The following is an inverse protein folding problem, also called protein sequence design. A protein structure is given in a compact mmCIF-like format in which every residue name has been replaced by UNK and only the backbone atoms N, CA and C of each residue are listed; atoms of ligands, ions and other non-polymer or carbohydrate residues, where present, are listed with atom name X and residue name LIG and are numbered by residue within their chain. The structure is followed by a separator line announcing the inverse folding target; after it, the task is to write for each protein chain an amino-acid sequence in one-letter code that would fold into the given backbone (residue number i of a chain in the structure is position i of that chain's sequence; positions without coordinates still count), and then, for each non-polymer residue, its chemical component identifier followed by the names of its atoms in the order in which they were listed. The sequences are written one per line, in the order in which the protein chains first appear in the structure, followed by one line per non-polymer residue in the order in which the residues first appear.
data_IF_011054567162
#
_entry.id   IF_011054567162
#
_cell.length_a   1.000
_cell.length_b   1.000
_cell.length_c   1.000
_cell.angle_alpha   90.00
_cell.angle_beta   90.00
_cell.angle_gamma   90.00
#
_symmetry.space_group_name_H-M   'P 1'
#
loop_
_entity.id
_entity.type
_entity.pdbx_description
1 polymer ?
#
# COMPACT_ATOMS: atom_id res chain seq x y z
N UNK A 1 29.79 -27.78 31.28
CA UNK A 1 28.71 -28.54 30.04
C UNK A 1 28.65 -27.32 29.49
N UNK A 2 28.80 -27.25 27.92
CA UNK A 2 28.21 -26.56 26.99
C UNK A 2 26.49 -26.51 26.97
N UNK A 3 26.23 -25.18 27.45
CA UNK A 3 24.41 -25.03 27.50
C UNK A 3 24.09 -25.12 26.26
N UNK A 4 23.32 -26.30 26.07
CA UNK A 4 22.58 -26.81 24.69
C UNK A 4 21.39 -25.34 24.45
N UNK A 5 22.03 -25.05 23.08
CA UNK A 5 21.32 -23.77 22.59
C UNK A 5 20.17 -24.95 21.25
N UNK A 6 18.32 -24.14 21.87
CA UNK A 6 17.94 -24.06 20.86
C UNK A 6 17.34 -22.86 20.14
N UNK A 7 17.28 -22.98 18.51
CA UNK A 7 16.62 -21.45 18.13
C UNK A 7 15.63 -21.75 17.53
N UNK A 8 14.58 -20.82 17.35
CA UNK A 8 13.31 -20.81 17.06
C UNK A 8 13.23 -19.15 15.95
N UNK A 9 12.86 -19.55 14.98
CA UNK A 9 12.53 -18.37 14.37
C UNK A 9 11.47 -18.24 14.06
N UNK A 10 10.84 -17.01 14.13
CA UNK A 10 9.52 -16.65 14.05
C UNK A 10 9.43 -14.50 13.58
N UNK A 11 8.27 -14.44 13.36
CA UNK A 11 8.09 -13.14 12.86
C UNK A 11 7.23 -12.29 13.91
N UNK A 12 6.54 -13.05 14.99
CA UNK A 12 5.84 -12.46 16.63
C UNK A 12 5.32 -11.51 16.36
N UNK A 13 4.60 -11.16 15.15
CA UNK A 13 3.58 -9.87 15.38
C UNK A 13 2.57 -10.64 15.93
N UNK A 14 1.57 -11.62 15.47
CA UNK A 14 0.51 -11.73 16.18
C UNK A 14 0.63 -13.39 17.03
N UNK A 15 0.74 -13.29 18.50
CA UNK A 15 0.77 -14.45 18.63
C UNK A 15 0.16 -15.76 19.19
N UNK A 16 -0.09 -16.13 19.02
CA UNK A 16 -1.30 -17.64 19.33
C UNK A 16 -0.73 -18.75 20.13
N UNK A 17 -1.56 -19.72 20.47
CA UNK A 17 -1.34 -21.01 20.93
C UNK A 17 -0.22 -22.19 20.30
N UNK A 18 0.01 -22.04 19.04
CA UNK A 18 0.94 -22.63 17.87
C UNK A 18 2.10 -21.58 18.24
N UNK A 19 2.67 -20.67 18.72
CA UNK A 19 3.55 -20.15 19.00
C UNK A 19 4.10 -20.48 20.34
N UNK A 20 3.38 -20.36 21.11
CA UNK A 20 3.11 -20.97 22.57
C UNK A 20 3.52 -22.41 22.59
N UNK A 21 3.20 -23.45 21.50
CA UNK A 21 3.84 -25.29 21.56
C UNK A 21 4.62 -25.45 20.93
N UNK A 22 5.28 -24.15 19.93
CA UNK A 22 7.01 -24.46 19.44
C UNK A 22 7.84 -23.94 20.87
N UNK A 23 7.52 -22.73 21.76
CA UNK A 23 8.47 -22.29 22.50
C UNK A 23 8.09 -23.50 23.71
N UNK A 24 7.18 -23.97 24.29
CA UNK A 24 7.36 -24.61 24.91
C UNK A 24 8.23 -26.25 24.60
N UNK A 25 7.79 -26.78 23.32
CA UNK A 25 8.89 -28.05 23.34
C UNK A 25 10.17 -27.47 23.00
N UNK A 26 10.38 -26.30 22.65
CA UNK A 26 11.95 -25.36 22.25
C UNK A 26 13.06 -25.66 24.29
N UNK A 27 11.89 -25.17 24.76
CA UNK A 27 12.28 -25.39 26.34
C UNK A 27 12.70 -26.31 27.03
N UNK A 28 11.84 -27.56 26.33
CA UNK A 28 12.41 -29.18 27.02
C UNK A 28 13.89 -29.38 26.80
N UNK A 29 14.44 -28.85 25.71
CA UNK A 29 15.47 -29.61 24.80
C UNK A 29 16.69 -28.50 25.52
N UNK A 30 16.58 -26.93 25.49
CA UNK A 30 17.95 -26.23 26.06
C UNK A 30 16.96 -24.89 26.50
N UNK A 31 17.89 -24.06 26.30
CA UNK A 31 18.22 -22.60 26.29
C UNK A 31 17.72 -22.42 25.20
N UNK A 32 16.69 -21.20 25.19
CA UNK A 32 15.35 -20.70 23.75
C UNK A 32 16.32 -19.69 23.47
N UNK A 33 16.91 -19.61 22.27
CA UNK A 33 17.05 -18.28 21.49
C UNK A 33 15.82 -18.06 20.23
N UNK A 34 15.41 -16.84 20.34
CA UNK A 34 14.15 -16.98 19.18
C UNK A 34 14.82 -15.56 18.47
N UNK A 35 14.84 -15.80 16.84
CA UNK A 35 15.09 -14.85 15.72
C UNK A 35 13.60 -14.55 15.35
N UNK A 36 13.56 -13.23 16.18
CA UNK A 36 12.62 -11.76 15.25
C UNK A 36 13.34 -11.32 13.75
N UNK A 37 12.04 -11.55 12.96
CA UNK A 37 12.10 -11.44 11.75
C UNK A 37 12.13 -9.75 11.95
N UNK A 38 13.23 -9.01 11.26
CA UNK A 38 13.09 -7.75 11.12
C UNK A 38 11.60 -7.27 9.45
N UNK A 39 11.34 -5.99 10.40
CA UNK A 39 10.00 -5.36 9.13
C UNK A 39 10.51 -5.85 7.31
N UNK A 40 11.64 -5.72 7.44
CA UNK A 40 12.27 -5.70 5.86
C UNK A 40 12.23 -7.34 5.24
N UNK A 41 12.53 -7.89 6.38
CA UNK A 41 12.64 -9.77 6.23
C UNK A 41 11.21 -10.31 6.05
N UNK A 42 10.51 -9.62 6.46
CA UNK A 42 8.85 -9.91 6.58
C UNK A 42 8.20 -9.78 5.29
N UNK A 43 8.88 -8.45 4.69
CA UNK A 43 7.58 -7.62 3.80
C UNK A 43 8.16 -8.25 2.73
N UNK A 44 9.72 -8.75 2.47
CA UNK A 44 10.20 -9.41 1.44
C UNK A 44 9.52 -10.86 0.85
N UNK A 45 9.27 -11.53 1.72
CA UNK A 45 8.61 -12.75 2.10
C UNK A 45 6.93 -12.84 1.90
N UNK A 46 6.50 -11.78 2.29
CA UNK A 46 5.11 -12.68 3.42
C UNK A 46 4.38 -10.79 3.29
N UNK A 47 3.99 -10.92 4.42
CA UNK A 47 2.71 -9.62 4.68
C UNK A 47 3.59 -8.64 5.87
N UNK A 48 3.13 -7.55 5.25
CA UNK A 48 3.38 -6.42 6.15
C UNK A 48 3.31 -6.65 7.48
N UNK A 49 4.21 -6.93 8.60
CA UNK A 49 3.16 -7.01 10.32
C UNK A 49 2.60 -5.73 10.76
N UNK A 50 1.88 -6.08 11.71
CA UNK A 50 1.02 -4.98 12.11
C UNK A 50 1.68 -4.39 13.46
N UNK A 51 2.57 -4.93 14.09
CA UNK A 51 3.66 -4.13 15.35
C UNK A 51 5.24 -3.91 14.68
N UNK A 52 6.03 -2.76 14.78
CA UNK A 52 7.13 -2.44 14.18
C UNK A 52 7.41 -3.99 14.74
N UNK A 53 8.87 -3.81 14.42
CA UNK A 53 10.02 -4.56 14.75
C UNK A 53 10.64 -4.98 16.44
N UNK A 54 10.56 -3.76 16.98
CA UNK A 54 10.97 -3.30 18.15
C UNK A 54 9.85 -3.37 19.38
N UNK A 55 8.15 -3.44 18.94
CA UNK A 55 7.45 -3.91 19.46
C UNK A 55 7.59 -5.36 19.68
N UNK A 56 7.50 -5.94 18.25
CA UNK A 56 7.33 -7.76 18.42
C UNK A 56 8.93 -8.14 19.58
N UNK A 57 9.86 -7.40 18.75
CA UNK A 57 11.19 -7.91 19.94
C UNK A 57 10.28 -7.94 21.84
N UNK A 58 10.09 -6.94 21.94
CA UNK A 58 9.41 -6.47 23.26
C UNK A 58 8.71 -7.71 23.60
N UNK A 59 7.40 -8.06 23.07
CA UNK A 59 6.55 -8.99 23.23
C UNK A 59 7.46 -10.14 23.14
N UNK A 60 7.92 -10.93 22.38
CA UNK A 60 8.58 -11.90 22.44
C UNK A 60 10.00 -11.88 23.29
N UNK A 61 10.62 -11.08 23.61
CA UNK A 61 11.23 -11.04 24.90
C UNK A 61 10.64 -11.43 26.39
N UNK A 62 9.48 -11.32 26.12
CA UNK A 62 8.78 -11.59 27.61
C UNK A 62 7.95 -12.99 27.94
N UNK A 63 7.75 -13.50 26.60
CA UNK A 63 7.56 -14.95 26.35
C UNK A 63 7.81 -15.44 27.14
N UNK A 64 7.23 -16.37 28.57
CA UNK A 64 7.69 -17.32 29.07
C UNK A 64 8.28 -18.70 28.32
N UNK A 65 10.17 -18.46 28.78
CA UNK A 65 10.58 -19.78 27.89
C UNK A 65 11.26 -18.95 26.98
N UNK A 66 11.14 -17.68 26.68
CA UNK A 66 12.20 -17.33 25.69
C UNK A 66 13.61 -16.68 27.13
N UNK A 67 14.94 -17.08 26.59
CA UNK A 67 16.20 -16.95 27.13
C UNK A 67 17.11 -15.55 26.73
N UNK A 68 16.73 -15.27 25.03
CA UNK A 68 17.25 -14.35 24.20
C UNK A 68 16.48 -14.10 22.98
N UNK A 69 16.36 -12.59 22.57
CA UNK A 69 15.81 -12.21 21.29
C UNK A 69 16.97 -12.43 20.48
N UNK A 70 17.19 -12.51 19.02
CA UNK A 70 17.84 -11.54 18.20
C UNK A 70 16.72 -11.21 16.96
N UNK A 71 17.88 -10.32 16.20
CA UNK A 71 17.20 -10.00 15.00
C UNK A 71 17.47 -11.07 13.69
N UNK A 72 16.31 -11.56 12.55
CA UNK A 72 16.28 -11.91 12.23
C UNK A 72 16.66 -11.28 10.48
N UNK A 73 17.39 -10.88 10.23
CA UNK A 73 17.73 -9.70 9.05
C UNK A 73 16.60 -10.72 7.41
N UNK A 74 16.98 -11.79 7.49
CA UNK A 74 16.35 -12.39 6.32
C UNK A 74 15.40 -13.50 6.14
N UNK A 75 14.70 -13.90 5.55
CA UNK A 75 13.94 -14.88 5.65
C UNK A 75 14.68 -16.20 5.31
N UNK A 76 15.99 -16.39 5.51
CA UNK A 76 16.61 -17.25 5.39
C UNK A 76 17.54 -17.48 7.17
N UNK A 77 17.48 -18.25 7.78
CA UNK A 77 17.58 -18.69 8.95
C UNK A 77 19.35 -18.66 8.71
N UNK A 78 20.47 -18.92 8.36
CA UNK A 78 21.69 -19.49 8.10
C UNK A 78 22.71 -18.13 8.95
N UNK A 79 22.27 -16.88 8.46
CA UNK A 79 23.40 -15.85 9.22
C UNK A 79 23.13 -16.46 11.13
N UNK A 80 22.16 -16.40 11.49
CA UNK A 80 22.01 -16.93 13.14
C UNK A 80 22.16 -18.24 13.35
N UNK A 81 22.34 -18.83 12.23
CA UNK A 81 22.93 -20.25 12.82
C UNK A 81 24.15 -20.61 12.94
N UNK A 82 24.98 -19.59 12.18
CA UNK A 82 26.30 -20.26 11.52
C UNK A 82 26.74 -19.31 12.96
N UNK A 83 25.80 -17.98 13.32
CA UNK A 83 26.76 -17.20 14.40
C UNK A 83 26.44 -18.16 15.68
N UNK A 84 25.24 -18.49 16.26
CA UNK A 84 24.93 -19.33 17.38
C UNK A 84 25.00 -20.69 17.55
N UNK A 85 25.28 -21.37 16.36
CA UNK A 85 25.91 -22.78 16.59
C UNK A 85 24.55 -23.56 17.28
N UNK A 86 23.74 -23.91 17.18
CA UNK A 86 22.46 -24.13 18.15
C UNK A 86 22.49 -25.50 17.64
N UNK A 87 22.39 -26.43 19.02
CA UNK A 87 21.88 -27.80 18.81
C UNK A 87 20.92 -27.98 18.12
N UNK A 88 19.82 -27.24 18.75
CA UNK A 88 18.54 -27.52 17.99
C UNK A 88 17.80 -26.35 17.20
N UNK A 89 17.20 -26.65 16.06
CA UNK A 89 16.39 -26.20 16.01
C UNK A 89 15.04 -25.98 16.21
N UNK A 90 13.58 -25.74 16.59
CA UNK A 90 12.30 -26.04 16.61
C UNK A 90 11.23 -25.00 15.85
N UNK A 91 10.59 -25.64 14.95
CA UNK A 91 9.64 -24.66 13.74
C UNK A 91 8.46 -25.88 13.85
N UNK A 92 7.26 -25.02 13.56
CA UNK A 92 6.45 -26.14 12.91
C UNK A 92 6.50 -26.92 11.70
N UNK A 93 5.57 -27.60 11.65
CA UNK A 93 5.66 -29.00 10.49
C UNK A 93 5.16 -27.46 9.07
N UNK A 94 4.27 -26.73 9.26
CA UNK A 94 3.69 -26.29 8.40
C UNK A 94 4.75 -25.49 7.23
N UNK A 95 5.91 -25.55 7.27
CA UNK A 95 6.59 -25.25 6.35
C UNK A 95 7.22 -26.30 5.73
N UNK A 96 6.42 -27.83 5.78
CA UNK A 96 7.01 -28.96 4.70
C UNK A 96 6.32 -28.86 3.43
N UNK A 97 4.87 -27.96 3.41
CA UNK A 97 4.35 -28.01 2.19
C UNK A 97 4.75 -26.40 1.46
N UNK A 98 4.86 -26.23 0.12
CA UNK A 98 5.15 -25.33 -0.64
C UNK A 98 6.69 -24.78 -1.20
N UNK A 99 6.82 -24.74 -2.31
CA UNK A 99 8.08 -24.96 -3.34
C UNK A 99 9.38 -23.92 -1.74
N UNK A 100 8.49 -22.68 -1.85
CA UNK A 100 9.48 -21.48 -1.32
C UNK A 100 9.87 -21.32 -0.03
N UNK A 101 9.12 -22.52 1.07
CA UNK A 101 9.00 -22.09 2.13
C UNK A 101 10.07 -24.06 2.92
N UNK A 102 9.76 -24.83 1.63
CA UNK A 102 10.35 -26.11 1.36
C UNK A 102 12.04 -25.75 1.41
N UNK A 103 12.24 -24.73 0.26
CA UNK A 103 13.47 -24.49 0.18
C UNK A 103 15.12 -23.85 1.40
N UNK A 104 13.93 -23.23 2.70
CA UNK A 104 14.53 -22.61 3.67
C UNK A 104 14.90 -23.64 4.88
N UNK A 105 13.49 -24.54 4.39
CA UNK A 105 13.74 -25.68 5.85
C UNK A 105 14.54 -26.85 4.98
N UNK A 106 15.38 -27.25 3.54
CA UNK A 106 16.56 -27.94 3.50
C UNK A 106 17.79 -27.16 4.02
N UNK A 107 18.05 -25.93 4.00
CA UNK A 107 18.63 -25.45 3.89
C UNK A 107 19.32 -25.10 5.42
N UNK A 108 18.05 -25.31 6.37
CA UNK A 108 18.50 -25.29 8.06
C UNK A 108 19.43 -26.50 8.16
N UNK A 109 18.33 -27.42 7.85
CA UNK A 109 18.73 -29.26 8.07
C UNK A 109 20.73 -28.95 7.11
N UNK A 110 20.66 -28.55 6.21
CA UNK A 110 21.99 -28.55 5.29
C UNK A 110 23.03 -27.60 6.21
N UNK A 111 22.95 -26.28 6.55
CA UNK A 111 23.71 -25.69 7.83
C UNK A 111 23.38 -26.39 9.14
N UNK A 112 22.78 -26.77 9.77
CA UNK A 112 22.87 -27.41 11.27
C UNK A 112 23.79 -28.91 11.07
N UNK A 113 24.01 -29.69 9.93
CA UNK A 113 25.19 -30.93 9.22
C UNK A 113 26.23 -30.28 10.07
N UNK A 114 27.03 -29.14 9.70
CA UNK A 114 27.82 -28.95 9.76
C UNK A 114 28.61 -28.78 10.89
N UNK A 115 27.27 -28.98 11.96
CA UNK A 115 27.82 -29.25 13.25
C UNK A 115 27.21 -30.39 14.14
N UNK A 116 26.36 -31.25 13.64
CA UNK A 116 25.44 -31.84 14.27
C UNK A 116 24.61 -31.66 14.56
N UNK A 117 23.70 -30.49 13.94
CA UNK A 117 22.71 -30.05 14.79
C UNK A 117 21.24 -30.70 14.52
N UNK A 118 20.05 -30.69 14.66
CA UNK A 118 19.34 -30.99 14.56
C UNK A 118 18.19 -30.56 14.27
N UNK A 119 16.68 -30.52 13.48
CA UNK A 119 15.53 -29.82 13.22
C UNK A 119 14.65 -30.64 13.93
N UNK A 120 13.73 -30.18 15.13
CA UNK A 120 12.91 -30.80 15.06
C UNK A 120 11.69 -29.69 15.06
N UNK A 121 10.73 -30.68 14.40
CA UNK A 121 9.16 -30.41 13.82
C UNK A 121 8.11 -30.15 14.82
N UNK A 122 7.10 -29.79 15.17
CA UNK A 122 5.98 -29.61 15.77
C UNK A 122 4.86 -29.75 14.84
N UNK A 123 3.81 -30.54 15.22
CA UNK A 123 2.79 -30.83 14.66
C UNK A 123 1.73 -29.36 14.92
N UNK A 124 1.79 -28.96 13.75
CA UNK A 124 0.69 -27.40 13.58
C UNK A 124 -0.53 -27.42 14.13
N UNK A 125 -0.75 -26.62 15.07
CA UNK A 125 -2.06 -26.42 15.63
C UNK A 125 -2.91 -25.99 14.97
N UNK A 126 -4.13 -26.65 14.77
CA UNK A 126 -5.36 -26.23 13.70
C UNK A 126 -6.61 -25.43 14.18
N UNK A 127 -6.56 -24.62 13.86
CA UNK A 127 -7.77 -23.96 13.79
C UNK A 127 -7.66 -22.26 14.41
N UNK A 128 -5.92 -22.35 14.49
CA UNK A 128 -5.53 -20.65 14.98
C UNK A 128 -4.18 -20.46 14.37
N UNK A 129 -3.87 -19.53 13.46
CA UNK A 129 -2.85 -18.73 12.84
C UNK A 129 -2.72 -17.59 12.54
N UNK A 130 -2.19 -16.55 12.40
CA UNK A 130 -1.72 -15.41 12.66
C UNK A 130 -2.09 -14.89 11.44
N UNK A 131 -2.24 -15.95 10.08
CA UNK A 131 -3.02 -15.64 8.73
C UNK A 131 -4.45 -15.40 8.63
N UNK A 132 -4.95 -16.26 9.67
CA UNK A 132 -6.15 -16.50 9.81
C UNK A 132 -6.91 -15.51 10.86
N UNK A 133 -6.42 -15.08 12.17
CA UNK A 133 -6.18 -13.87 12.83
C UNK A 133 -6.02 -12.44 12.04
N UNK A 134 -5.09 -12.33 11.42
CA UNK A 134 -5.11 -10.74 10.18
C UNK A 134 -6.72 -11.14 9.26
N UNK A 135 -6.73 -12.59 8.87
CA UNK A 135 -8.13 -12.48 7.73
C UNK A 135 -9.39 -12.23 8.95
N UNK A 136 -9.30 -12.53 9.82
CA UNK A 136 -10.64 -11.75 10.50
C UNK A 136 -10.47 -10.98 11.27
N UNK A 137 -9.17 -9.86 11.43
CA UNK A 137 -9.07 -8.55 11.42
C UNK A 137 -9.20 -7.55 9.86
N UNK A 138 -9.18 -8.09 9.01
CA UNK A 138 -9.36 -7.71 7.78
C UNK A 138 -10.78 -7.97 7.29
N UNK A 139 -11.53 -9.02 8.14
CA UNK A 139 -12.77 -9.37 7.38
C UNK A 139 -13.75 -8.65 8.59
N UNK A 140 -13.54 -7.83 9.15
CA UNK A 140 -14.01 -7.53 10.77
C UNK A 140 -14.15 -5.83 10.78
N UNK A 141 -13.58 -5.24 9.36
CA UNK A 141 -13.47 -3.86 9.25
C UNK A 141 -12.20 -2.97 9.79
N UNK A 142 -11.63 -3.06 8.84
CA UNK A 142 -10.09 -2.67 9.26
C UNK A 142 -10.65 -1.12 9.89
N UNK A 143 -10.63 -0.81 11.13
CA UNK A 143 -10.82 0.51 12.46
C UNK A 143 -9.67 1.81 11.47
N UNK A 144 -10.56 2.81 11.47
CA UNK A 144 -9.74 3.83 10.38
C UNK A 144 -8.40 4.36 10.88
N UNK A 145 -8.02 3.90 11.87
CA UNK A 145 -6.43 4.04 12.60
C UNK A 145 -5.51 3.34 11.53
N UNK A 146 -6.03 1.84 11.87
CA UNK A 146 -5.05 0.48 10.69
C UNK A 146 -5.03 1.17 9.40
N UNK A 147 -5.73 1.77 8.69
CA UNK A 147 -6.03 1.99 7.74
C UNK A 147 -4.78 2.93 7.02
N UNK A 148 -5.09 4.01 8.19
CA UNK A 148 -3.20 5.20 8.09
C UNK A 148 -2.27 4.79 8.43
N UNK A 149 -2.18 4.09 8.98
CA UNK A 149 -0.54 3.23 9.40
C UNK A 149 -0.25 2.60 8.76
N UNK A 150 -1.10 1.70 7.71
CA UNK A 150 -0.76 0.53 6.95
C UNK A 150 -0.18 1.42 5.68
N UNK A 151 -0.72 3.05 5.19
CA UNK A 151 0.05 3.24 3.98
C UNK A 151 1.27 3.98 4.24
N UNK A 152 1.46 4.17 5.70
CA UNK A 152 3.33 4.91 5.76
C UNK A 152 4.09 3.41 5.69
N UNK A 153 3.71 1.99 6.49
CA UNK A 153 4.35 1.05 6.69
C UNK A 153 4.69 0.68 4.96
N UNK A 154 3.41 0.85 4.21
CA UNK A 154 3.70 0.10 2.66
C UNK A 154 5.52 0.93 2.15
N UNK A 155 4.43 2.28 2.20
CA UNK A 155 5.70 3.04 1.79
C UNK A 155 7.05 3.49 2.37
N UNK A 156 7.22 2.81 3.62
CA UNK A 156 8.86 2.71 3.83
C UNK A 156 9.00 1.16 3.84
N UNK A 157 8.35 0.07 3.64
CA UNK A 157 9.09 -1.55 3.72
C UNK A 157 8.69 -1.85 2.05
N UNK A 158 8.35 -1.15 1.54
CA UNK A 158 8.45 -1.80 -0.74
C UNK A 158 9.07 -0.71 -0.87
N UNK A 159 9.88 -1.68 -2.12
CA UNK A 159 10.64 -0.52 -3.02
C UNK A 159 9.58 0.26 -3.76
N UNK A 160 8.61 0.00 -3.42
CA UNK A 160 7.34 0.84 -4.90
C UNK A 160 5.93 0.12 -4.28
N UNK A 161 5.11 0.82 -3.96
CA UNK A 161 3.73 0.37 -3.93
C UNK A 161 2.86 0.84 -5.13
N UNK A 162 1.86 -0.19 -5.42
CA UNK A 162 0.53 0.01 -6.55
C UNK A 162 -0.40 0.69 -6.31
N UNK A 163 -1.31 1.92 -6.50
CA UNK A 163 -2.02 2.17 -6.17
C UNK A 163 -3.38 2.52 -7.35
N UNK A 164 -4.14 1.80 -7.51
CA UNK A 164 -5.11 1.69 -8.17
C UNK A 164 -6.41 3.04 -7.85
N UNK A 165 -6.64 3.41 -9.02
CA UNK A 165 -8.07 4.15 -8.69
C UNK A 165 -9.64 3.70 -8.57
N UNK A 166 -10.20 3.68 -7.84
CA UNK A 166 -11.67 3.92 -6.96
C UNK A 166 -12.62 5.07 -7.24
N UNK A 167 -13.43 4.54 -7.88
CA UNK A 167 -14.72 5.34 -8.15
C UNK A 167 -15.94 4.82 -7.43
N UNK A 168 -15.74 3.77 -7.32
CA UNK A 168 -16.90 3.01 -6.38
C UNK A 168 -16.53 2.12 -5.78
N UNK A 169 -17.44 1.00 -4.90
CA UNK A 169 -17.16 0.08 -4.02
C UNK A 169 -16.78 -1.11 -5.09
N UNK A 170 -17.38 -1.09 -6.16
CA UNK A 170 -16.97 -1.99 -6.99
C UNK A 170 -15.55 -2.20 -7.56
N UNK A 171 -15.12 -1.16 -8.34
CA UNK A 171 -13.96 -0.87 -8.16
C UNK A 171 -12.97 -0.79 -7.53
N UNK A 172 -13.02 -0.73 -6.05
CA UNK A 172 -12.37 -1.03 -5.35
C UNK A 172 -12.33 -2.37 -4.77
N UNK A 173 -13.52 -3.41 -4.97
CA UNK A 173 -13.43 -4.59 -4.85
C UNK A 173 -12.62 -5.54 -5.94
N UNK A 174 -13.17 -4.58 -6.65
CA UNK A 174 -12.11 -5.26 -8.05
C UNK A 174 -10.33 -5.44 -7.71
N UNK A 175 -10.27 -3.94 -7.09
CA UNK A 175 -9.06 -3.92 -7.31
C UNK A 175 -8.10 -4.58 -6.15
N UNK A 176 -8.78 -4.77 -4.89
CA UNK A 176 -8.92 -5.38 -3.85
C UNK A 176 -8.39 -6.83 -3.95
N UNK A 177 -9.23 -7.56 -5.00
CA UNK A 177 -9.11 -8.77 -5.08
C UNK A 177 -8.19 -9.29 -6.30
N UNK A 178 -7.73 -8.45 -7.05
CA UNK A 178 -6.51 -8.25 -8.06
C UNK A 178 -5.33 -8.81 -7.75
N UNK A 179 -4.91 -10.31 -7.95
CA UNK A 179 -3.78 -10.46 -8.27
C UNK A 179 -3.05 -11.14 -9.30
N UNK A 180 -1.62 -11.17 -8.83
CA UNK A 180 -0.97 -11.74 -10.55
C UNK A 180 0.69 -12.55 -9.66
N UNK A 181 0.57 -13.41 -9.56
CA UNK A 181 1.72 -13.81 -8.66
C UNK A 181 1.51 -13.70 -7.07
N UNK A 182 2.74 -13.03 -6.76
CA UNK A 182 2.97 -12.39 -5.09
C UNK A 182 2.63 -10.60 -5.66
N UNK A 183 2.21 -10.62 -6.86
CA UNK A 183 1.76 -8.80 -6.98
C UNK A 183 0.67 -8.63 -6.88
N UNK A 184 -0.37 -7.85 -5.82
CA UNK A 184 -1.38 -7.01 -5.43
C UNK A 184 -1.44 -5.68 -5.85
N UNK A 185 -2.34 -4.65 -5.59
CA UNK A 185 -2.76 -3.09 -5.47
C UNK A 185 -2.34 -3.06 -4.04
N UNK A 186 -1.78 -2.19 -3.23
CA UNK A 186 -1.05 -2.24 -2.15
C UNK A 186 -2.30 -1.27 -1.47
N UNK A 187 -2.87 0.20 -2.40
CA UNK A 187 -3.66 0.85 -1.63
C UNK A 187 -4.59 1.58 -3.07
N UNK A 188 -5.63 2.00 -2.65
CA UNK A 188 -6.35 2.90 -3.74
C UNK A 188 -6.62 4.25 -3.62
N UNK A 189 -6.96 4.68 -4.79
CA UNK A 189 -6.94 6.60 -5.21
C UNK A 189 -8.24 6.80 -5.78
N UNK A 190 -8.82 7.21 -4.52
CA UNK A 190 -10.40 8.16 -4.63
C UNK A 190 -9.62 9.18 -5.74
N UNK A 191 -9.97 9.21 -7.24
CA UNK A 191 -9.43 10.18 -8.19
C UNK A 191 -10.57 11.02 -8.06
N UNK A 192 -10.39 12.30 -8.08
CA UNK A 192 -11.53 13.82 -8.62
C UNK A 192 -12.22 13.47 -10.18
N UNK A 193 -11.33 12.94 -11.04
CA UNK A 193 -11.77 12.51 -12.30
C UNK A 193 -12.49 11.23 -12.70
N UNK A 194 -12.10 10.36 -12.02
CA UNK A 194 -12.87 9.45 -11.98
C UNK A 194 -14.53 9.53 -11.59
N UNK A 195 -14.43 9.87 -10.09
CA UNK A 195 -15.74 10.14 -9.52
C UNK A 195 -16.59 11.48 -10.13
N UNK A 196 -15.79 12.50 -10.56
CA UNK A 196 -16.40 13.49 -11.50
C UNK A 196 -17.25 12.98 -12.30
N UNK A 197 -16.25 11.92 -12.98
CA UNK A 197 -17.19 11.44 -14.56
C UNK A 197 -17.99 10.88 -14.47
N UNK A 198 -18.04 9.70 -13.47
CA UNK A 198 -19.09 8.81 -13.17
C UNK A 198 -20.37 9.53 -12.30
N UNK A 199 -20.43 10.77 -12.19
CA UNK A 199 -21.40 11.51 -12.19
C UNK A 199 -21.63 12.57 -13.25
N UNK A 200 -21.64 12.01 -14.42
CA UNK A 200 -21.39 12.78 -15.70
C UNK A 200 -20.84 14.33 -15.60
N UNK A 201 -20.15 14.91 -14.48
CA UNK A 201 -19.86 16.60 -14.01
C UNK A 201 -18.44 16.32 -15.18
N UNK A 202 -17.77 17.64 -15.64
CA UNK A 202 -16.51 17.89 -15.73
C UNK A 202 -15.54 17.93 -14.09
N UNK A 203 -13.95 17.61 -14.58
CA UNK A 203 -12.74 17.33 -13.43
C UNK A 203 -13.17 18.78 -13.34
N UNK A 204 -13.71 19.35 -12.36
CA UNK A 204 -13.45 21.12 -12.43
C UNK A 204 -14.04 21.63 -10.68
N UNK A 205 -13.34 20.46 -9.57
CA UNK A 205 -14.02 20.75 -8.38
C UNK A 205 -15.48 20.98 -8.04
N UNK A 206 -16.42 20.92 -9.17
CA UNK A 206 -17.79 20.98 -8.96
C UNK A 206 -18.01 20.06 -8.05
N UNK A 207 -18.08 18.65 -7.59
CA UNK A 207 -18.41 17.29 -6.72
C UNK A 207 -18.39 18.07 -5.86
N UNK A 208 -19.49 18.18 -4.88
CA UNK A 208 -19.43 18.54 -3.40
C UNK A 208 -18.31 17.73 -2.54
N UNK A 209 -17.80 18.01 -1.90
CA UNK A 209 -17.14 17.12 -0.75
C UNK A 209 -18.29 16.01 0.12
N UNK A 210 -19.66 16.20 0.24
CA UNK A 210 -20.10 15.14 0.79
C UNK A 210 -20.63 14.00 -0.21
N UNK A 211 -20.28 14.29 -1.15
CA UNK A 211 -20.97 13.16 -2.11
C UNK A 211 -19.71 12.44 -2.21
N UNK A 212 -18.17 13.20 -2.25
CA UNK A 212 -17.28 12.66 -2.39
C UNK A 212 -17.00 11.19 -1.34
N UNK A 213 -17.30 11.84 0.27
CA UNK A 213 -17.00 11.40 1.62
C UNK A 213 -17.96 10.12 1.15
N UNK A 214 -19.23 10.49 0.72
CA UNK A 214 -19.91 8.98 0.79
C UNK A 214 -19.68 7.25 -0.38
N UNK A 215 -18.85 8.00 -1.34
CA UNK A 215 -17.77 7.22 -2.32
C UNK A 215 -16.98 6.51 -1.17
N UNK A 216 -16.34 7.64 -0.46
CA UNK A 216 -15.33 6.75 0.15
C UNK A 216 -15.98 5.96 1.04
N UNK A 217 -17.14 5.90 1.74
CA UNK A 217 -17.68 4.89 2.76
C UNK A 217 -18.02 3.72 1.56
N UNK A 218 -18.80 4.07 0.85
CA UNK A 218 -18.64 2.38 -0.19
C UNK A 218 -17.25 1.98 -0.40
N UNK A 219 -16.19 2.93 -0.87
CA UNK A 219 -15.44 1.69 -1.25
C UNK A 219 -14.56 1.32 0.62
N UNK A 220 -14.62 1.72 1.46
CA UNK A 220 -14.50 0.86 2.88
C UNK A 220 -15.05 -0.07 3.01
N UNK A 221 -16.31 -0.04 2.53
CA UNK A 221 -17.31 -1.12 3.11
C UNK A 221 -17.32 -2.18 1.93
N UNK A 222 -16.56 -2.32 0.78
CA UNK A 222 -15.85 -2.95 -0.03
C UNK A 222 -14.44 -3.37 0.21
N UNK A 223 -13.65 -2.68 0.44
CA UNK A 223 -11.98 -3.27 0.52
C UNK A 223 -11.20 -2.35 2.04
N UNK A 224 -10.09 -3.57 2.54
CA UNK A 224 -9.76 -2.90 4.08
C UNK A 224 -8.55 -1.94 3.21
N UNK A 225 -8.66 -1.98 1.85
CA UNK A 225 -7.14 -0.90 1.32
C UNK A 225 -7.31 0.43 2.15
N UNK A 226 -5.84 0.62 2.45
CA UNK A 226 -5.51 2.20 2.60
C UNK A 226 -6.15 3.19 1.46
N UNK A 227 -6.41 4.29 1.64
CA UNK A 227 -7.13 5.34 0.24
C UNK A 227 -6.33 6.73 0.52
N UNK A 228 -5.84 6.87 -0.78
CA UNK A 228 -5.50 8.34 -0.68
C UNK A 228 -6.76 9.05 -1.28
N UNK A 229 -6.90 10.41 -1.08
CA UNK A 229 -7.57 11.24 -1.63
C UNK A 229 -7.37 12.54 -2.17
N UNK A 230 -7.31 11.91 -3.68
CA UNK A 230 -7.62 13.64 -4.73
C UNK A 230 -8.05 14.84 -3.98
N UNK A 231 -7.15 15.78 -3.07
CA UNK A 231 -8.00 17.10 -2.89
C UNK A 231 -8.22 17.97 -4.13
N UNK A 232 -8.10 17.63 -5.23
CA UNK A 232 -7.50 18.95 -5.91
C UNK A 232 -6.49 20.03 -5.53
N UNK A 233 -7.29 21.08 -5.84
CA UNK A 233 -6.16 21.80 -5.57
C UNK A 233 -6.98 22.67 -3.59
N UNK A 234 -7.78 22.26 -3.10
CA UNK A 234 -8.18 22.05 -2.10
C UNK A 234 -8.42 23.30 -1.43
N UNK A 235 -8.56 24.71 -2.72
CA UNK A 235 -9.62 26.06 -2.04
C UNK A 235 -8.67 26.65 -0.96
N UNK A 236 -9.22 27.46 -0.26
CA UNK A 236 -8.44 28.16 0.99
C UNK A 236 -8.05 27.65 1.88
N UNK A 237 -7.09 27.89 2.56
CA UNK A 237 -6.46 27.21 4.19
C UNK A 237 -7.47 26.33 5.19
N UNK A 238 -8.61 27.58 4.86
CA UNK A 238 -9.70 27.11 6.20
C UNK A 238 -10.31 25.75 5.49
N UNK A 239 -10.69 25.99 4.53
CA UNK A 239 -11.31 24.88 3.77
C UNK A 239 -10.37 23.33 3.35
N UNK A 240 -9.65 23.90 3.26
CA UNK A 240 -8.45 22.44 3.71
C UNK A 240 -8.36 22.01 4.92
N UNK A 241 -8.38 22.84 5.94
CA UNK A 241 -8.55 22.22 7.13
C UNK A 241 -9.98 21.62 7.64
N UNK A 242 -10.61 21.93 7.41
CA UNK A 242 -12.19 21.16 7.47
C UNK A 242 -11.80 19.88 6.64
N UNK A 243 -11.82 20.21 5.51
CA UNK A 243 -11.65 18.80 4.65
C UNK A 243 -10.62 17.55 5.28
N UNK A 244 -9.48 18.16 5.72
CA UNK A 244 -8.60 16.95 6.13
C UNK A 244 -8.94 16.55 7.72
N UNK A 245 -9.74 17.40 8.38
CA UNK A 245 -10.32 16.45 9.42
C UNK A 245 -11.83 15.97 8.95
N UNK A 246 -12.17 16.07 8.10
CA UNK A 246 -13.39 15.08 7.50
C UNK A 246 -13.15 13.77 6.90
N UNK A 247 -11.88 13.85 6.54
CA UNK A 247 -11.01 12.77 5.80
C UNK A 247 -10.26 11.84 6.90
N UNK A 248 -9.88 12.53 7.90
CA UNK A 248 -9.45 12.10 9.16
C UNK A 248 -10.18 10.90 9.69
N UNK A 249 -11.24 11.37 9.97
CA UNK A 249 -12.25 11.01 10.34
C UNK A 249 -12.92 9.63 9.93
N UNK A 250 -12.72 9.88 8.89
CA UNK A 250 -13.38 8.79 7.82
C UNK A 250 -12.68 7.63 8.01
N UNK A 251 -11.57 8.21 7.68
CA UNK A 251 -10.19 7.12 8.16
C UNK A 251 -9.51 6.69 6.55
N UNK A 252 -9.48 7.93 5.95
CA UNK A 252 -8.67 8.32 4.51
C UNK A 252 -7.30 7.72 5.11
N UNK A 253 -6.39 7.91 4.43
CA UNK A 253 -4.73 7.41 4.40
C UNK A 253 -4.14 8.95 4.24
N UNK A 254 -4.60 9.28 3.76
CA UNK A 254 -3.48 10.45 2.84
C UNK A 254 -4.44 11.35 2.16
N UNK A 255 -4.13 12.79 2.21
CA UNK A 255 -4.49 14.23 0.98
C UNK A 255 -3.75 13.58 0.46
N UNK A 256 -3.90 14.70 -0.93
CA UNK A 256 -2.96 15.00 -2.12
C UNK A 256 -3.64 16.42 -2.92
N UNK A 257 -3.00 17.39 -2.64
CA UNK A 257 -3.25 18.50 -3.08
C UNK A 257 -2.11 19.30 -3.89
N UNK A 258 -2.92 19.62 -4.97
CA UNK A 258 -2.00 20.27 -6.50
C UNK A 258 -1.85 21.50 -6.23
N UNK A 259 -0.74 21.98 -6.14
CA UNK A 259 -0.03 23.44 -6.55
C UNK A 259 -0.44 24.70 -7.35
N UNK A 260 -1.95 24.51 -7.79
CA UNK A 260 -2.80 25.25 -8.85
C UNK A 260 -2.78 26.32 -8.23
N UNK A 261 -2.86 27.42 -8.81
CA UNK A 261 -4.00 28.93 -9.06
C UNK A 261 -4.83 28.89 -9.47
N UNK A 262 -6.12 29.35 -8.68
CA UNK A 262 -7.43 29.67 -9.55
C UNK A 262 -8.44 28.23 -9.30
N UNK A 263 -10.08 28.04 -10.34
CA UNK A 263 -10.38 26.97 -10.41
C UNK A 263 -9.99 25.54 -11.11
N UNK A 264 -9.74 24.59 -10.61
CA UNK A 264 -8.84 23.38 -11.29
C UNK A 264 -10.04 23.19 -12.75
N UNK A 265 -8.62 22.85 -13.37
CA UNK A 265 -8.70 22.57 -14.62
C UNK A 265 -7.94 20.81 -15.07
N UNK A 266 -8.91 19.44 -15.34
CA UNK A 266 -7.75 18.70 -15.52
C UNK A 266 -6.96 18.70 -16.29
N UNK A 267 -5.06 18.24 -16.16
CA UNK A 267 -4.30 18.05 -16.44
C UNK A 267 -4.25 17.46 -18.06
N UNK A 268 -4.93 16.82 -18.48
CA UNK A 268 -4.92 16.63 -19.57
C UNK A 268 -5.68 16.92 -20.62
N UNK A 269 -6.00 18.12 -20.51
CA UNK A 269 -6.75 19.12 -21.43
C UNK A 269 -6.23 19.91 -22.11
N UNK A 270 -4.49 19.58 -22.26
CA UNK A 270 -3.82 21.03 -22.75
C UNK A 270 -4.30 21.95 -22.36
N UNK A 271 -3.19 23.07 -23.13
CA UNK A 271 -2.89 24.37 -22.80
C UNK A 271 -3.98 25.75 -23.05
N UNK A 272 -4.94 25.22 -23.52
CA UNK A 272 -6.08 26.12 -24.05
C UNK A 272 -6.87 27.05 -23.65
N UNK A 273 -6.59 26.95 -21.98
CA UNK A 273 -6.53 28.19 -21.40
C UNK A 273 -5.15 28.49 -20.17
N UNK A 274 -4.82 29.55 -20.01
CA UNK A 274 -3.57 29.55 -18.95
C UNK A 274 -3.93 29.32 -17.43
N UNK A 275 -3.42 28.18 -17.23
CA UNK A 275 -3.03 27.85 -15.83
C UNK A 275 -2.32 28.54 -15.33
N UNK A 276 -2.13 28.71 -13.91
CA UNK A 276 -0.95 29.21 -12.83
C UNK A 276 -1.36 28.19 -11.30
N UNK A 277 0.62 28.48 -11.54
CA UNK A 277 0.81 27.30 -10.16
C UNK A 277 0.82 28.72 -9.33
N UNK A 278 0.42 28.10 -8.13
CA UNK A 278 0.31 29.08 -6.54
C UNK A 278 1.60 29.51 -6.51
N UNK A 279 1.44 30.51 -5.44
CA UNK A 279 2.86 30.96 -5.12
C UNK A 279 3.41 29.90 -3.88
N UNK A 280 4.69 29.76 -4.09
CA UNK A 280 5.49 28.58 -2.60
C UNK A 280 4.76 28.58 -1.48
N UNK A 281 4.63 30.19 -1.00
CA UNK A 281 4.15 30.94 0.41
C UNK A 281 2.73 30.36 0.24
N UNK A 282 1.83 30.79 -0.59
CA UNK A 282 0.42 30.22 -0.29
C UNK A 282 -0.02 28.85 -0.72
N UNK A 283 1.05 27.77 -1.40
CA UNK A 283 0.78 26.40 -1.04
C UNK A 283 0.99 26.07 0.14
N UNK A 284 1.95 26.64 0.49
CA UNK A 284 3.14 26.07 1.98
C UNK A 284 1.70 26.79 2.79
N UNK A 285 1.27 27.54 3.20
CA UNK A 285 -0.12 27.71 3.52
C UNK A 285 -1.40 26.74 4.05
N UNK A 286 -1.59 26.63 2.65
CA UNK A 286 -2.43 25.05 2.87
C UNK A 286 -2.21 23.65 3.27
N UNK A 287 -0.50 23.77 3.05
CA UNK A 287 -0.08 22.50 3.55
C UNK A 287 -0.03 22.79 5.26
N UNK A 288 -0.02 23.84 5.87
CA UNK A 288 0.40 24.20 7.42
C UNK A 288 -1.44 23.97 7.79
N UNK A 289 -2.04 24.31 7.11
CA UNK A 289 -3.55 24.19 7.58
C UNK A 289 -4.14 22.79 7.45
N UNK A 290 -3.72 21.97 6.35
CA UNK A 290 -4.03 20.86 6.51
C UNK A 290 -3.40 19.86 7.96
N UNK A 291 -1.76 20.14 8.08
CA UNK A 291 -0.71 19.80 9.20
C UNK A 291 -1.59 20.44 10.54
N UNK A 292 -2.04 21.42 10.76
CA UNK A 292 -2.89 21.81 12.15
C UNK A 292 -4.30 20.87 12.37
N UNK A 293 -4.95 20.56 10.87
CA UNK A 293 -5.93 19.86 11.17
C UNK A 293 -6.36 18.35 12.08
N UNK A 294 -4.94 18.04 11.94
CA UNK A 294 -4.51 16.58 12.37
C UNK A 294 -3.53 16.83 13.92
N UNK A 295 -4.25 16.56 14.45
CA UNK A 295 -3.41 16.56 16.24
C UNK A 295 -2.37 15.48 16.41
N UNK A 296 -2.97 14.81 15.92
CA UNK A 296 -2.37 13.24 16.37
C UNK A 296 -2.12 12.08 15.28
N UNK A 297 -1.83 11.49 14.56
CA UNK A 297 -1.85 9.72 13.88
C UNK A 297 -1.30 9.83 12.56
N UNK A 298 -1.38 8.75 11.67
CA UNK A 298 -1.13 8.28 10.70
C UNK A 298 -1.04 9.15 9.29
N UNK A 299 -1.99 9.95 9.14
CA UNK A 299 -2.54 10.75 8.49
C UNK A 299 -1.80 11.54 7.94
N UNK A 300 -1.38 11.37 6.48
CA UNK A 300 -0.20 12.11 5.18
C UNK A 300 -0.99 12.60 4.42
N UNK A 301 0.07 13.78 4.20
CA UNK A 301 -0.48 14.96 3.49
C UNK A 301 0.48 15.10 2.29
N UNK A 302 0.39 14.90 0.99
CA UNK A 302 1.02 14.65 -0.53
C UNK A 302 0.59 15.60 -0.94
N UNK A 303 1.91 16.91 -1.45
CA UNK A 303 2.09 17.50 -2.41
C UNK A 303 2.05 17.63 -3.74
N UNK A 304 1.09 17.66 -4.80
CA UNK A 304 1.41 16.84 -6.06
C UNK A 304 1.78 18.68 -6.43
N UNK A 305 2.80 18.33 -7.08
CA UNK A 305 3.89 19.73 -7.85
C UNK A 305 3.53 19.64 -9.20
N UNK A 306 2.90 20.61 -10.16
CA UNK A 306 2.52 20.63 -11.13
C UNK A 306 3.13 21.63 -12.29
N UNK A 307 4.81 21.78 -11.69
CA UNK A 307 5.76 22.44 -12.61
C UNK A 307 5.92 21.87 -13.80
N UNK A 308 6.20 20.62 -14.40
CA UNK A 308 5.89 19.82 -15.36
C UNK A 308 4.90 20.16 -15.90
N UNK A 309 4.01 19.72 -15.87
CA UNK A 309 2.27 20.07 -16.66
C UNK A 309 2.28 22.04 -17.34
N UNK A 310 3.40 22.82 -16.58
CA UNK A 310 2.80 23.97 -16.63
C UNK A 310 4.14 24.43 -17.58
N UNK A 311 4.89 23.64 -18.07
CA UNK A 311 6.15 24.20 -18.78
C UNK A 311 7.27 24.83 -17.86
N UNK A 312 7.46 24.19 -16.55
CA UNK A 312 8.33 24.71 -15.64
C UNK A 312 9.49 23.47 -16.17
N UNK A 313 10.45 24.27 -15.06
CA UNK A 313 11.96 23.45 -15.32
C UNK A 313 12.29 22.01 -13.95
N UNK A 314 12.85 21.42 -13.99
CA UNK A 314 13.31 20.48 -12.70
C UNK A 314 13.92 21.53 -11.61
N UNK A 315 14.37 22.66 -11.90
CA UNK A 315 14.41 23.65 -10.67
C UNK A 315 13.53 23.96 -9.87
N UNK A 316 12.82 24.60 -10.62
CA UNK A 316 11.37 24.75 -10.33
C UNK A 316 10.68 23.77 -9.34
N UNK A 317 10.59 22.20 -9.93
CA UNK A 317 10.01 21.62 -9.72
C UNK A 317 10.70 21.14 -8.18
N UNK A 318 11.89 20.73 -8.24
CA UNK A 318 12.75 20.65 -6.56
C UNK A 318 12.67 21.75 -5.70
N UNK A 319 12.74 23.35 -5.96
CA UNK A 319 12.76 24.30 -5.10
C UNK A 319 11.35 24.54 -4.49
N UNK A 320 10.00 24.04 -5.15
CA UNK A 320 8.60 23.43 -4.77
C UNK A 320 8.95 22.37 -4.07
N UNK A 321 9.67 21.35 -3.89
CA UNK A 321 9.85 20.16 -3.29
C UNK A 321 10.27 20.13 -1.82
N UNK A 322 11.39 21.09 -1.72
CA UNK A 322 12.29 21.49 -0.59
C UNK A 322 11.32 22.20 0.05
N UNK A 323 10.29 23.74 -0.18
CA UNK A 323 9.54 24.35 0.41
C UNK A 323 8.05 23.40 0.70
N UNK A 324 8.03 22.98 0.21
CA UNK A 324 6.82 21.38 0.28
C UNK A 324 6.95 20.94 1.49
N UNK A 325 7.96 20.24 1.85
CA UNK A 325 8.74 19.28 2.47
C UNK A 325 8.91 20.04 4.06
N UNK A 326 9.56 21.11 3.96
CA UNK A 326 10.03 21.79 5.09
C UNK A 326 8.14 22.72 5.79
N UNK A 327 7.13 22.78 4.97
CA UNK A 327 6.31 23.34 5.59
C UNK A 327 5.04 21.86 6.25
N UNK A 328 5.97 20.65 5.99
CA UNK A 328 5.40 19.30 6.44
C UNK A 328 4.76 18.37 6.10
N UNK A 329 4.96 18.63 4.30
CA UNK A 329 3.99 17.86 3.62
C UNK A 329 5.30 16.35 3.85
N UNK A 330 4.39 15.31 4.38
CA UNK A 330 4.48 13.70 4.34
C UNK A 330 5.37 13.19 3.19
N UNK A 331 4.84 13.45 1.66
CA UNK A 331 4.95 12.98 0.32
C UNK A 331 4.73 14.07 -0.55
N UNK A 332 5.35 13.47 -1.69
CA UNK A 332 5.54 14.63 -3.16
C UNK A 332 4.96 13.62 -3.88
N UNK A 333 3.98 14.03 -4.98
CA UNK A 333 3.46 13.60 -6.18
C UNK A 333 3.95 14.09 -7.00
N UNK A 334 4.63 13.82 -7.83
CA UNK A 334 5.41 14.60 -8.98
C UNK A 334 4.51 14.18 -10.71
N UNK A 335 4.21 14.99 -11.25
CA UNK A 335 3.25 15.07 -11.95
C UNK A 335 3.89 15.54 -13.31
N UNK A 336 3.76 14.59 -14.79
CA UNK A 336 4.00 15.02 -16.38
C UNK A 336 3.29 14.14 -17.06
N UNK A 337 2.88 15.20 -18.17
CA UNK A 337 2.33 14.42 -19.85
C UNK A 337 3.20 14.25 -20.46
N UNK A 338 4.61 14.28 -20.60
CA UNK A 338 5.06 13.73 -21.29
C UNK A 338 5.13 12.28 -21.98
N UNK A 339 5.75 12.10 -23.20
CA UNK A 339 5.15 10.57 -23.27
C UNK A 339 6.50 9.60 -22.71
N UNK A 340 7.58 9.86 -22.48
CA UNK A 340 8.33 9.65 -21.57
C UNK A 340 8.84 9.86 -19.85
N UNK A 341 9.24 8.68 -18.88
CA UNK A 341 9.14 9.30 -17.86
C UNK A 341 10.22 10.35 -17.35
N UNK A 342 11.30 10.88 -18.19
CA UNK A 342 12.41 10.95 -17.86
C UNK A 342 12.61 12.47 -17.00
N UNK A 343 11.38 13.08 -17.15
CA UNK A 343 11.18 14.08 -15.92
C UNK A 343 11.07 13.93 -14.84
N UNK A 344 10.24 12.69 -14.48
CA UNK A 344 9.72 12.21 -13.13
C UNK A 344 10.84 11.43 -12.59
N UNK A 345 11.75 10.77 -13.42
CA UNK A 345 13.35 10.06 -13.24
C UNK A 345 13.84 11.07 -12.97
N UNK A 346 14.33 11.91 -13.54
CA UNK A 346 15.35 13.04 -13.33
C UNK A 346 14.68 13.70 -11.72
N UNK A 347 13.29 13.88 -11.87
CA UNK A 347 12.95 14.49 -10.11
C UNK A 347 13.43 13.71 -9.33
N UNK A 348 13.09 12.68 -9.18
CA UNK A 348 12.85 11.64 -8.09
C UNK A 348 14.77 11.01 -7.80
N UNK A 349 15.63 11.33 -8.72
CA UNK A 349 17.22 11.28 -8.73
C UNK A 349 17.69 11.94 -8.24
N UNK A 350 17.11 13.57 -8.31
CA UNK A 350 17.93 14.33 -7.99
C UNK A 350 17.09 14.96 -6.23
N UNK A 351 16.27 14.67 -6.06
CA UNK A 351 15.26 15.11 -4.94
C UNK A 351 16.39 14.08 -3.92
N UNK A 352 16.40 12.46 -4.27
CA UNK A 352 17.02 11.78 -3.21
C UNK A 352 18.78 11.77 -3.17
N UNK A 353 19.35 12.86 -4.64
CA UNK A 353 20.71 13.38 -3.85
C UNK A 353 20.72 14.61 -2.95
N UNK A 354 19.38 14.76 -2.21
CA UNK A 354 19.45 16.26 -1.63
C UNK A 354 19.41 15.67 -0.03
N UNK A 355 19.78 13.69 0.20
CA UNK A 355 19.22 13.11 1.08
C UNK A 355 18.20 12.77 1.86
N UNK A 356 16.93 13.25 1.13
CA UNK A 356 15.50 13.53 1.17
C UNK A 356 14.80 11.91 1.47
N UNK A 357 14.44 11.63 2.09
CA UNK A 357 14.02 10.19 2.12
C UNK A 357 12.20 10.14 1.91
N UNK A 358 11.53 11.25 1.82
CA UNK A 358 10.33 11.77 1.62
C UNK A 358 9.78 10.60 0.39
N UNK A 359 8.54 9.90 0.27
CA UNK A 359 8.26 9.36 -0.26
C UNK A 359 7.77 9.98 -1.18
N UNK A 360 7.77 9.36 -2.44
CA UNK A 360 7.46 10.24 -4.14
C UNK A 360 6.41 9.08 -4.53
N UNK A 361 5.39 9.71 -4.98
CA UNK A 361 4.46 9.57 -5.97
C UNK A 361 4.62 9.76 -7.39
N UNK A 362 4.25 8.64 -8.13
CA UNK A 362 3.81 9.65 -9.70
C UNK A 362 2.80 8.59 -10.53
N UNK A 363 2.26 9.48 -12.00
CA UNK A 363 0.97 9.00 -12.37
C UNK A 363 1.47 8.60 -13.68
N UNK A 364 1.71 7.66 -14.24
CA UNK A 364 2.23 7.21 -15.46
C UNK A 364 0.68 7.14 -16.59
N UNK A 365 0.01 7.78 -17.01
CA UNK A 365 -1.05 7.69 -17.39
C UNK A 365 -0.80 8.05 -19.02
N UNK A 366 0.31 9.11 -19.30
CA UNK A 366 0.86 9.69 -20.58
C UNK A 366 1.91 8.61 -20.74
N UNK A 367 2.77 8.30 -19.61
CA UNK A 367 4.34 7.18 -20.24
C UNK A 367 3.90 6.49 -19.35
N UNK A 368 2.62 5.67 -19.99
CA UNK A 368 2.47 4.47 -19.50
C UNK A 368 3.34 2.94 -19.73
N UNK A 369 3.86 3.21 -20.97
CA UNK A 369 4.57 2.04 -21.39
C UNK A 369 5.57 2.07 -20.24
N UNK A 370 6.10 2.82 -19.54
CA UNK A 370 7.63 2.75 -17.94
C UNK A 370 7.29 1.76 -17.39
N UNK A 371 8.18 0.80 -17.64
CA UNK A 371 7.27 -0.84 -16.53
C UNK A 371 7.91 0.03 -14.99
N UNK A 372 7.39 -0.43 -14.28
CA UNK A 372 7.35 -0.07 -12.78
C UNK A 372 8.73 -0.34 -12.36
N UNK A 373 9.60 -1.33 -12.81
CA UNK A 373 10.79 -1.43 -11.76
C UNK A 373 11.84 0.02 -12.44
N UNK A 374 11.79 0.65 -13.33
CA UNK A 374 12.29 1.72 -14.10
C UNK A 374 12.15 2.99 -12.97
N UNK A 375 10.77 3.45 -12.19
CA UNK A 375 11.12 4.22 -11.35
C UNK A 375 10.66 3.97 -10.22
N UNK A 376 10.75 2.25 -9.85
CA UNK A 376 11.37 2.41 -8.45
C UNK A 376 12.81 2.29 -8.03
N UNK A 377 13.60 2.08 -9.22
CA UNK A 377 15.23 2.19 -9.53
C UNK A 377 15.26 3.61 -9.34
N UNK A 378 14.91 4.69 -9.64
CA UNK A 378 14.69 6.32 -9.76
C UNK A 378 14.29 6.39 -7.65
N UNK A 379 14.10 5.76 -7.29
CA UNK A 379 13.85 6.19 -5.81
C UNK A 379 12.13 6.65 -5.24
N UNK A 380 11.37 6.08 -6.57
CA UNK A 380 9.97 6.39 -6.51
C UNK A 380 9.59 5.22 -5.59
N UNK A 381 8.59 5.74 -4.69
CA UNK A 381 8.04 4.91 -3.49
C UNK A 381 6.38 4.87 -4.05
N UNK A 382 5.64 4.51 -4.86
CA UNK A 382 4.61 4.70 -5.46
C UNK A 382 4.32 5.00 -6.89
N UNK A 383 3.29 4.23 -7.53
CA UNK A 383 2.63 4.46 -9.18
C UNK A 383 1.01 4.26 -8.55
N UNK A 384 0.74 5.68 -9.26
CA UNK A 384 -1.21 5.59 -9.40
C UNK A 384 -1.64 5.59 -10.29
N UNK A 385 -2.23 4.63 -10.52
CA UNK A 385 -3.20 4.29 -11.51
C UNK A 385 -4.48 4.78 -11.95
N UNK A 386 -4.33 6.41 -12.23
CA UNK A 386 -5.47 6.94 -11.57
C UNK A 386 -6.63 7.30 -12.23
N UNK A 387 -7.39 6.58 -13.27
CA UNK A 387 -8.21 6.38 -14.24
C UNK A 387 -8.53 5.20 -15.61
N UNK A 388 -7.39 4.09 -15.06
CA UNK A 388 -7.61 2.77 -15.93
C UNK A 388 -8.90 1.96 -15.80
N UNK A 389 -9.76 1.81 -14.66
CA UNK A 389 -10.66 0.67 -14.34
C UNK A 389 -11.79 1.76 -15.17
N UNK A 390 -12.25 3.10 -14.85
CA UNK A 390 -13.40 4.09 -15.36
C UNK A 390 -13.41 4.01 -17.14
N UNK A 391 -12.01 3.66 -17.63
CA UNK A 391 -11.73 3.82 -18.85
C UNK A 391 -11.82 2.50 -19.61
N UNK A 392 -11.11 1.52 -18.72
CA UNK A 392 -11.78 -0.31 -19.14
C UNK A 392 -13.12 -0.44 -19.20
N UNK A 393 -13.94 0.27 -18.78
CA UNK A 393 -15.85 0.20 -18.30
C UNK A 393 -16.31 0.94 -19.59
N UNK A 394 -15.51 1.87 -19.94
CA UNK A 394 -16.33 2.91 -20.76
C UNK A 394 -16.71 2.43 -21.82
N UNK A 395 -15.63 1.68 -22.87
CA UNK A 395 -15.52 1.44 -24.16
C UNK A 395 -17.12 0.12 -24.04
N UNK A 396 -16.89 -1.57 -23.24
CA UNK A 396 -17.90 -1.67 -23.42
C UNK A 396 -19.06 -1.07 -23.27
N UNK A 397 -19.36 -0.23 -22.18
CA UNK A 397 -20.47 0.11 -21.94
C UNK A 397 -21.72 0.55 -23.32
N UNK A 398 -20.37 1.26 -24.07
CA UNK A 398 -20.48 2.59 -25.33
C UNK A 398 -21.15 1.28 -26.32
N UNK A 399 -20.31 0.22 -26.34
CA UNK A 399 -20.45 -1.13 -27.14
C UNK A 399 -21.75 -1.61 -27.22
N UNK A 400 -21.93 -1.95 -25.93
CA UNK A 400 -23.15 -2.55 -25.44
C UNK A 400 -24.38 -1.90 -25.89
N UNK A 401 -24.21 -0.60 -25.28
CA UNK A 401 -25.69 -0.29 -25.51
C UNK A 401 -25.93 -0.05 -27.32
N UNK A 402 -24.79 0.51 -27.83
CA UNK A 402 -25.15 0.68 -29.63
C UNK A 402 -25.44 -0.95 -30.34
N UNK A 403 -24.86 -1.95 -29.57
CA UNK A 403 -25.25 -3.04 -30.19
C UNK A 403 -26.78 -3.56 -29.56
N UNK A 404 -27.07 -3.57 -28.63
CA UNK A 404 -28.83 -3.62 -27.67
C UNK A 404 -29.50 -2.89 -29.01
N UNK A 405 -29.50 -1.36 -29.72
CA UNK A 405 -30.34 -0.56 -30.76
C UNK A 405 -29.98 -1.17 -31.83
N UNK A 406 -28.92 -1.11 -32.16
CA UNK A 406 -28.87 -1.57 -33.88
C UNK A 406 -29.21 -3.41 -33.76
N UNK A 407 -29.17 -3.96 -32.77
CA UNK A 407 -29.67 -5.57 -33.40
C UNK A 407 -31.53 -5.62 -32.26
N UNK A 408 -32.09 -4.82 -31.91
CA UNK A 408 -33.14 -4.86 -31.48
C UNK A 408 -33.63 -6.10 -30.05
N UNK A 409 -32.64 -6.85 -29.56
CA UNK A 409 -32.39 -7.56 -28.79
C UNK A 409 -31.04 -7.84 -27.42
N UNK A 410 -31.45 -8.24 -26.47
CA UNK A 410 -30.77 -7.78 -26.00
C UNK A 410 -29.75 -9.58 -25.22
N UNK A 411 -29.44 -10.26 -26.17
CA UNK A 411 -28.82 -11.67 -25.87
C UNK A 411 -28.47 -11.58 -27.72
N UNK A 412 -27.69 -12.00 -27.87
CA UNK A 412 -27.09 -12.85 -28.57
C UNK A 412 -25.63 -13.26 -28.73
N UNK A 413 -24.53 -14.13 -29.72
CA UNK A 413 -23.27 -14.46 -29.34
C UNK A 413 -22.43 -13.37 -29.27
N UNK A 414 -22.71 -12.15 -29.95
CA UNK A 414 -21.71 -11.16 -29.78
C UNK A 414 -21.79 -10.36 -28.48
N UNK A 415 -22.73 -10.04 -27.96
CA UNK A 415 -23.28 -9.69 -26.86
C UNK A 415 -22.93 -10.35 -25.72
N UNK A 416 -23.42 -11.91 -25.72
CA UNK A 416 -22.72 -12.41 -24.57
C UNK A 416 -21.32 -12.47 -24.73
N UNK A 417 -20.48 -12.63 -25.71
CA UNK A 417 -19.42 -12.69 -25.40
C UNK A 417 -18.38 -11.31 -24.92
N UNK A 418 -19.25 -9.88 -24.74
CA UNK A 418 -18.76 -9.30 -23.72
C UNK A 418 -19.39 -8.83 -22.35
N UNK A 419 -20.55 -9.57 -21.78
CA UNK A 419 -21.70 -9.29 -20.43
C UNK A 419 -21.31 -10.83 -19.32
N UNK A 420 -20.95 -10.13 -18.52
CA UNK A 420 -20.53 -11.29 -17.57
C UNK A 420 -22.33 -11.86 -16.79
N UNK A 421 -22.08 -12.47 -16.70
CA UNK A 421 -23.42 -13.31 -16.43
C UNK A 421 -23.78 -12.95 -15.25
N UNK A 422 -25.10 -13.05 -15.22
CA UNK A 422 -26.06 -12.40 -13.78
C UNK A 422 -25.24 -12.94 -12.47
N UNK A 423 -25.07 -14.50 -12.77
CA UNK A 423 -24.44 -14.88 -11.85
C UNK A 423 -23.38 -14.81 -11.21
N UNK A 424 -22.10 -14.63 -12.41
CA UNK A 424 -20.70 -13.94 -11.83
C UNK A 424 -21.31 -12.88 -11.28
N UNK A 425 -22.07 -11.64 -11.66
CA UNK A 425 -22.02 -10.86 -11.10
C UNK A 425 -22.77 -10.62 -9.22
N UNK A 426 -23.38 -11.44 -9.43
CA UNK A 426 -24.25 -11.73 -8.14
C UNK A 426 -23.30 -12.70 -7.05
N UNK A 427 -22.16 -13.61 -7.71
CA UNK A 427 -21.01 -13.79 -6.99
C UNK A 427 -19.83 -13.08 -6.46
N UNK A 428 -19.79 -11.62 -6.83
CA UNK A 428 -19.10 -10.53 -6.36
C UNK A 428 -19.32 -10.58 -5.26
N UNK A 429 -20.43 -10.34 -4.34
CA UNK A 429 -21.04 -9.83 -3.52
C UNK A 429 -21.58 -10.77 -2.54
N UNK A 430 -21.01 -12.09 -1.68
CA UNK A 430 -21.96 -13.12 -1.57
C UNK A 430 -22.77 -12.75 -0.46
N UNK A 431 -23.90 -12.61 -0.43
CA UNK A 431 -24.85 -12.53 0.69
C UNK A 431 -24.64 -13.10 2.09
N UNK A 432 -24.08 -12.93 3.26
CA UNK A 432 -23.59 -12.72 4.27
C UNK A 432 -25.05 -14.19 4.64
N UNK A 433 -24.49 -15.44 4.94
CA UNK A 433 -25.18 -16.34 5.47
C UNK A 433 -25.53 -16.15 6.86
#
# INVERSE_FOLDING_TARGET
MDETIVYVGMVGDMLHAGHINVLAKARTLGRVVVGVLTDDAVIGYKRTPFMKFADRVRVVENLAGVDRVVPQRTHSYAENLKELRPHYVVHGDDWRYGDQVAAVRREVIEVLQEWGGELIEVPYTPGVSSTLIHQAFEEEGVMARGRQGRLRHLLEGKPCIRIMEAHSGLAALISYRARYQEKVFDALWQSSFTDATLRAKPDVEIVDHGARLATINEIFDAAPLPLIYDGDTGGFPEKVHQLTKSLDRAGVSALCLEDKAGAKRNSLLGTEVAQTQATIPEFCERIGAAKRAVSHGDFMFFARIESFILGGTLRDALTRAEAYIDAGADGILIHSIAKTADEVVGFACALRKTGSRVPILVVPTTYGNTHESVLADAGINGIVYANHLLRAAYLPMVQTANNILRKGVSEDEELSAMLASPKDILSLIPIAK
#
